data_IF_989117267789
#
_entry.id   IF_989117267789
#
_cell.length_a   1.000
_cell.length_b   1.000
_cell.length_c   1.000
_cell.angle_alpha   90.00
_cell.angle_beta   90.00
_cell.angle_gamma   90.00
#
_symmetry.space_group_name_H-M   'P 1'
#
loop_
_entity.id
_entity.type
_entity.pdbx_description
1 polymer ?
#
# COMPACT_ATOMS: atom_id res chain seq x y z
N UNK A 1 5.01 -9.96 8.18
CA UNK A 1 4.36 -8.66 8.10
C UNK A 1 3.19 -8.65 7.73
N UNK A 2 2.12 -7.83 8.93
CA UNK A 2 0.82 -7.76 8.45
C UNK A 2 0.57 -6.21 7.93
N UNK A 3 1.79 -5.48 7.97
CA UNK A 3 1.65 -4.17 6.96
C UNK A 3 2.67 -4.06 5.50
N UNK A 4 1.87 -3.49 4.43
CA UNK A 4 2.83 -3.55 3.50
C UNK A 4 3.00 -2.47 2.41
N UNK A 5 4.01 -1.77 1.65
CA UNK A 5 4.25 -0.66 0.87
C UNK A 5 4.61 -0.95 -0.28
N UNK A 6 4.19 0.11 -0.96
CA UNK A 6 4.40 0.01 -2.28
C UNK A 6 5.25 1.39 -2.22
N UNK A 7 6.98 0.82 -3.42
CA UNK A 7 7.63 1.08 -3.38
C UNK A 7 7.30 2.71 -4.46
N UNK A 8 8.71 3.71 -3.70
CA UNK A 8 8.14 5.39 -3.85
C UNK A 8 8.74 4.98 -5.39
N UNK A 9 8.27 5.97 -6.46
CA UNK A 9 8.88 6.68 -7.92
C UNK A 9 10.16 7.59 -6.98
N UNK A 10 11.40 7.21 -7.87
CA UNK A 10 11.87 8.23 -7.92
C UNK A 10 12.80 9.16 -8.86
N UNK A 11 12.91 10.65 -8.64
CA UNK A 11 13.73 11.43 -10.01
C UNK A 11 15.15 10.48 -10.56
N UNK A 12 14.96 10.81 -12.08
CA UNK A 12 16.13 9.81 -12.83
C UNK A 12 17.18 10.80 -12.63
N UNK A 13 17.97 10.24 -12.66
CA UNK A 13 19.47 11.07 -13.12
C UNK A 13 19.62 11.76 -14.09
N UNK A 14 20.48 12.73 -14.03
CA UNK A 14 20.42 13.74 -15.40
C UNK A 14 21.42 12.73 -16.59
N UNK A 15 21.55 12.05 -16.44
CA UNK A 15 22.12 11.08 -18.00
C UNK A 15 20.71 10.66 -18.40
N UNK A 16 19.85 9.94 -17.48
CA UNK A 16 18.09 9.34 -17.92
C UNK A 16 17.50 10.29 -18.46
N UNK A 17 17.56 11.62 -17.76
CA UNK A 17 17.00 12.71 -18.27
C UNK A 17 17.65 13.16 -20.04
N UNK A 18 18.66 13.21 -20.69
CA UNK A 18 18.95 13.05 -21.64
C UNK A 18 18.66 12.40 -22.61
N UNK A 19 18.19 11.03 -22.22
CA UNK A 19 17.49 10.06 -22.91
C UNK A 19 16.05 10.04 -22.92
N UNK A 20 15.27 10.19 -22.12
CA UNK A 20 13.87 11.02 -22.29
C UNK A 20 13.71 12.45 -23.39
N UNK A 21 15.17 12.87 -23.47
CA UNK A 21 14.45 14.34 -24.09
C UNK A 21 15.07 14.32 -25.49
N UNK A 22 15.72 12.89 -26.10
CA UNK A 22 16.78 12.94 -27.46
C UNK A 22 15.69 11.87 -28.16
N UNK A 23 15.00 11.19 -27.36
CA UNK A 23 14.20 10.15 -27.78
C UNK A 23 12.43 10.60 -27.66
N UNK A 24 11.60 10.01 -28.87
CA UNK A 24 10.79 10.23 -29.29
C UNK A 24 9.75 9.70 -27.63
N UNK A 25 9.18 10.64 -26.93
CA UNK A 25 8.32 10.30 -25.78
C UNK A 25 7.52 8.71 -25.84
N UNK A 26 7.73 8.11 -26.63
CA UNK A 26 7.05 6.84 -27.44
C UNK A 26 7.62 5.54 -27.00
N UNK A 27 9.03 5.77 -27.55
CA UNK A 27 9.47 4.07 -26.95
C UNK A 27 9.37 3.39 -25.60
N UNK A 28 8.81 2.37 -25.50
CA UNK A 28 8.76 1.76 -24.54
C UNK A 28 10.06 1.21 -23.68
N UNK A 29 10.89 0.90 -24.62
CA UNK A 29 12.17 0.71 -24.42
C UNK A 29 12.92 1.44 -23.42
N UNK A 30 13.13 2.86 -23.81
CA UNK A 30 13.36 3.99 -22.90
C UNK A 30 12.63 4.06 -21.63
N UNK A 31 11.86 3.88 -21.20
CA UNK A 31 10.97 4.13 -19.95
C UNK A 31 11.19 2.99 -19.01
N UNK A 32 11.36 1.92 -19.05
CA UNK A 32 11.67 0.56 -18.51
C UNK A 32 13.23 0.82 -18.36
N UNK A 33 14.13 1.09 -18.98
CA UNK A 33 15.52 1.49 -18.43
C UNK A 33 15.59 2.62 -18.34
N UNK A 34 14.45 3.92 -18.03
CA UNK A 34 14.74 4.88 -17.13
C UNK A 34 14.42 4.62 -15.84
N UNK A 35 13.79 3.25 -14.99
CA UNK A 35 13.48 2.73 -13.95
C UNK A 35 15.04 2.48 -13.52
N UNK A 36 15.61 2.11 -14.10
CA UNK A 36 17.01 1.57 -13.83
C UNK A 36 17.75 2.81 -13.37
N UNK A 37 17.75 3.79 -14.12
CA UNK A 37 18.52 5.32 -13.71
C UNK A 37 17.84 6.06 -13.24
N UNK A 38 17.33 5.62 -11.64
CA UNK A 38 16.31 6.04 -10.75
C UNK A 38 17.56 6.56 -9.99
N UNK A 39 17.23 7.93 -9.52
CA UNK A 39 18.19 8.44 -8.03
C UNK A 39 18.25 7.23 -6.66
N UNK A 40 17.08 6.73 -6.54
CA UNK A 40 17.04 5.74 -5.27
C UNK A 40 17.48 4.80 -6.30
N UNK A 41 19.02 3.99 -5.79
CA UNK A 41 19.16 2.51 -5.87
C UNK A 41 17.72 1.18 -5.32
N UNK A 42 17.77 0.62 -6.30
CA UNK A 42 16.66 -0.65 -6.72
C UNK A 42 16.79 -1.82 -5.98
N UNK A 43 18.24 -1.75 -5.58
CA UNK A 43 19.17 -2.68 -4.29
C UNK A 43 18.58 -2.04 -3.07
N UNK A 44 18.60 -0.86 -3.13
CA UNK A 44 18.33 -0.23 -1.82
C UNK A 44 16.59 -0.30 -1.08
N UNK A 45 15.96 -0.15 -2.31
CA UNK A 45 14.40 -0.56 -1.84
C UNK A 45 14.49 -1.78 -1.67
N UNK A 46 15.02 -3.37 -2.82
CA UNK A 46 14.94 -4.26 -2.49
C UNK A 46 15.23 -5.34 -0.75
N UNK A 47 16.27 -4.18 -0.42
CA UNK A 47 17.10 -4.52 1.33
C UNK A 47 15.59 -4.26 1.85
N UNK A 48 14.92 -3.66 2.38
CA UNK A 48 13.83 -2.90 2.95
C UNK A 48 12.56 -3.64 2.52
N UNK A 49 12.06 -4.24 1.26
CA UNK A 49 10.85 -4.22 1.32
C UNK A 49 11.00 -6.19 0.41
N UNK A 50 11.88 -6.73 -0.04
CA UNK A 50 11.85 -8.10 -0.95
C UNK A 50 13.08 -8.24 0.03
N UNK A 51 13.82 -8.30 0.72
CA UNK A 51 14.66 -8.82 1.64
C UNK A 51 16.00 -9.10 0.64
N UNK A 52 16.07 -8.03 -0.04
CA UNK A 52 17.00 -8.31 -1.37
C UNK A 52 16.61 -8.37 -2.75
N UNK A 53 15.66 -8.70 -2.55
CA UNK A 53 15.26 -9.40 -4.46
C UNK A 53 14.20 -8.17 -5.24
N UNK A 54 15.77 -7.74 -6.29
CA UNK A 54 14.93 -6.34 -6.99
C UNK A 54 13.99 -7.02 -7.63
N UNK A 55 13.58 -8.01 -8.02
CA UNK A 55 12.27 -8.89 -9.20
C UNK A 55 10.94 -7.80 -8.68
N UNK A 56 10.72 -8.43 -7.57
CA UNK A 56 9.04 -8.09 -7.10
C UNK A 56 9.02 -6.32 -6.84
N UNK A 57 10.38 -5.54 -6.63
CA UNK A 57 10.33 -4.12 -6.69
C UNK A 57 9.95 -3.42 -8.27
N UNK A 58 10.99 -4.04 -8.80
CA UNK A 58 11.05 -3.88 -10.00
C UNK A 58 9.70 -3.42 -11.01
N UNK A 59 9.01 -5.00 -10.77
CA UNK A 59 7.89 -5.22 -11.21
C UNK A 59 6.32 -3.66 -10.62
N UNK A 60 6.80 -3.83 -9.36
CA UNK A 60 5.31 -2.41 -9.11
C UNK A 60 6.09 -1.70 -9.43
N UNK A 61 7.67 -0.99 -10.02
CA UNK A 61 7.92 0.43 -10.54
C UNK A 61 7.27 0.62 -11.95
N UNK A 62 7.40 -0.53 -12.61
CA UNK A 62 7.28 -0.68 -13.88
C UNK A 62 5.86 -0.37 -14.18
N UNK A 63 4.73 -1.35 -13.27
CA UNK A 63 3.35 -1.09 -13.23
C UNK A 63 2.92 0.49 -12.94
N UNK A 64 3.64 1.45 -11.78
CA UNK A 64 3.26 2.51 -11.71
C UNK A 64 3.58 3.59 -12.66
N UNK A 65 4.92 3.17 -13.08
CA UNK A 65 5.34 3.86 -14.40
C UNK A 65 4.28 3.46 -15.82
N UNK A 66 3.75 2.69 -15.99
CA UNK A 66 2.85 2.10 -16.93
C UNK A 66 1.69 2.80 -16.79
N UNK A 67 1.14 2.93 -15.40
CA UNK A 67 0.01 3.56 -14.99
C UNK A 67 -0.17 5.17 -15.53
N UNK A 68 1.08 5.48 -15.13
CA UNK A 68 1.30 7.22 -15.46
C UNK A 68 1.06 7.32 -16.76
N UNK A 69 2.14 6.86 -17.69
CA UNK A 69 1.72 6.99 -19.02
C UNK A 69 0.58 6.13 -20.13
N UNK A 70 -0.01 5.57 -19.20
CA UNK A 70 -1.25 5.27 -19.92
C UNK A 70 -2.39 6.18 -19.91
N UNK A 71 -2.59 6.74 -18.30
CA UNK A 71 -2.96 7.74 -18.01
C UNK A 71 -2.92 8.98 -18.38
N UNK A 72 -1.93 8.93 -18.79
CA UNK A 72 -1.50 10.57 -19.44
C UNK A 72 -2.15 10.55 -20.97
N UNK A 73 -1.88 9.55 -22.06
CA UNK A 73 -2.05 9.62 -23.09
C UNK A 73 -4.05 9.89 -22.90
N UNK A 74 -4.49 9.10 -22.43
CA UNK A 74 -5.83 9.23 -21.78
C UNK A 74 -6.62 10.69 -21.32
N UNK A 75 -5.65 11.48 -20.65
CA UNK A 75 -5.79 12.68 -20.37
C UNK A 75 -5.35 13.91 -21.08
N UNK A 76 -4.76 13.85 -21.93
CA UNK A 76 -4.10 14.56 -23.42
C UNK A 76 -5.38 14.81 -24.68
N UNK A 77 -5.67 13.36 -24.20
CA UNK A 77 -6.69 13.35 -25.43
C UNK A 77 -5.79 12.62 -26.55
N UNK A 78 -5.01 11.80 -26.38
CA UNK A 78 -4.27 11.08 -27.27
C UNK A 78 -4.79 9.94 -27.72
N UNK A 79 -4.50 8.98 -28.37
CA UNK A 79 -4.70 7.32 -29.17
C UNK A 79 -3.84 6.83 -27.78
N UNK A 80 -4.89 6.13 -27.00
CA UNK A 80 -4.80 5.13 -26.09
C UNK A 80 -3.94 3.85 -26.42
N UNK A 81 -2.54 3.74 -26.16
CA UNK A 81 -1.71 2.15 -26.35
C UNK A 81 -2.13 1.46 -25.14
N UNK A 82 -2.67 0.04 -25.93
CA UNK A 82 -3.11 -1.08 -25.21
C UNK A 82 -1.30 -1.89 -24.59
N UNK A 83 -0.51 -1.63 -25.47
CA UNK A 83 0.53 -1.97 -25.40
C UNK A 83 1.58 -1.94 -24.09
N UNK A 84 1.30 -0.59 -23.73
CA UNK A 84 1.57 0.08 -22.61
C UNK A 84 1.49 -1.51 -21.03
N UNK A 85 0.16 -1.44 -21.11
CA UNK A 85 -0.54 -2.30 -19.99
C UNK A 85 0.17 -3.68 -19.80
N UNK A 86 0.33 -4.29 -21.56
CA UNK A 86 0.97 -5.77 -21.50
C UNK A 86 2.66 -5.95 -21.21
N UNK A 87 3.18 -4.57 -21.39
CA UNK A 87 4.52 -4.53 -21.31
C UNK A 87 4.89 -4.40 -19.74
N UNK A 88 3.70 -3.80 -19.14
CA UNK A 88 3.71 -3.99 -16.66
C UNK A 88 3.40 -5.34 -17.07
N UNK A 89 2.73 -6.45 -17.68
CA UNK A 89 2.18 -7.35 -17.49
C UNK A 89 0.87 -7.25 -16.84
N UNK A 90 0.25 -6.64 -17.52
CA UNK A 90 -1.73 -5.75 -16.47
C UNK A 90 -2.43 -6.16 -18.12
N UNK A 91 -3.37 -5.80 -18.40
CA UNK A 91 -4.43 -5.68 -19.00
C UNK A 91 -5.18 -4.42 -18.67
N UNK A 92 -5.43 -3.29 -20.14
CA UNK A 92 -5.74 -2.02 -19.95
C UNK A 92 -6.88 -1.77 -18.38
N UNK A 93 -7.60 -2.42 -18.48
CA UNK A 93 -8.70 -2.27 -17.33
C UNK A 93 -8.10 -2.65 -15.83
N UNK A 94 -6.87 -3.41 -16.01
CA UNK A 94 -6.27 -3.47 -14.88
C UNK A 94 -5.33 -2.03 -14.13
N UNK A 95 -5.00 -1.37 -15.19
CA UNK A 95 -4.31 -0.21 -15.15
C UNK A 95 -5.31 1.32 -14.31
N UNK A 96 -6.84 0.83 -15.31
CA UNK A 96 -7.50 1.87 -14.72
C UNK A 96 -7.87 1.51 -13.35
N UNK A 97 -8.42 0.35 -12.74
CA UNK A 97 -8.48 -0.25 -11.69
C UNK A 97 -7.69 0.26 -10.56
N UNK A 98 -6.16 -0.14 -10.91
CA UNK A 98 -4.82 1.16 -10.13
C UNK A 98 -5.20 2.45 -10.13
N UNK A 99 -5.46 2.95 -11.62
CA UNK A 99 -5.36 4.28 -11.20
C UNK A 99 -7.14 4.76 -9.92
N UNK A 100 -7.35 4.49 -10.34
CA UNK A 100 -8.86 4.40 -9.15
C UNK A 100 -8.85 4.53 -7.85
N UNK A 101 -8.15 2.64 -7.42
CA UNK A 101 -7.25 2.99 -6.18
C UNK A 101 -6.41 3.84 -5.89
N UNK A 102 -5.55 4.30 -6.56
CA UNK A 102 -4.02 5.10 -6.26
C UNK A 102 -4.60 6.35 -6.41
N UNK A 103 -4.80 6.87 -7.31
CA UNK A 103 -5.26 8.45 -7.93
C UNK A 103 -5.87 8.90 -7.40
N UNK A 104 -7.55 8.31 -7.71
CA UNK A 104 -8.99 8.72 -7.21
C UNK A 104 -9.40 8.72 -5.65
N UNK A 105 -9.01 7.30 -5.01
CA UNK A 105 -8.48 6.73 -3.80
C UNK A 105 -10.16 7.44 -2.82
N UNK A 106 -10.86 7.14 -3.30
CA UNK A 106 -12.18 7.33 -2.68
C UNK A 106 -12.23 6.87 -1.11
N UNK A 107 -13.21 7.37 -0.41
CA UNK A 107 -12.91 6.59 1.11
C UNK A 107 -13.52 5.13 1.11
N UNK A 108 -14.34 5.11 0.47
CA UNK A 108 -14.76 3.44 0.32
C UNK A 108 -14.25 2.67 -0.05
N UNK A 109 -12.87 2.96 -1.13
CA UNK A 109 -12.21 2.11 -1.88
C UNK A 109 -10.88 1.98 -0.86
N UNK A 110 -10.93 3.10 0.12
CA UNK A 110 -9.35 2.96 1.02
C UNK A 110 -10.04 2.28 1.95
N UNK A 111 -10.85 2.23 2.32
CA UNK A 111 -11.51 1.60 4.02
C UNK A 111 -12.33 0.57 3.96
N UNK A 112 -11.75 -0.74 3.41
CA UNK A 112 -12.64 -2.00 3.24
C UNK A 112 -12.16 -2.84 4.55
N UNK A 113 -12.92 -2.12 6.13
CA UNK A 113 -13.16 -2.70 7.08
C UNK A 113 -13.95 -3.01 7.44
N UNK A 114 -14.35 -4.43 8.07
CA UNK A 114 -15.61 -4.94 7.98
C UNK A 114 -15.91 -5.27 9.92
N UNK A 115 -17.32 -4.82 9.82
CA UNK A 115 -17.42 -5.08 11.50
C UNK A 115 -16.74 -5.79 12.19
N UNK A 116 -16.11 -6.05 13.43
CA UNK A 116 -16.20 -7.05 14.52
C UNK A 116 -17.28 -7.74 14.50
N UNK A 117 -17.40 -8.73 14.17
CA UNK A 117 -18.47 -9.75 15.11
C UNK A 117 -18.53 -10.20 16.89
N UNK A 118 -18.74 -9.01 17.07
CA UNK A 118 -18.32 -8.46 18.90
C UNK A 118 -19.78 -9.47 19.19
N UNK A 119 -20.89 -9.64 18.42
CA UNK A 119 -22.10 -11.06 18.94
C UNK A 119 -21.54 -11.93 19.26
N UNK A 120 -20.69 -12.77 18.23
CA UNK A 120 -20.16 -13.65 18.42
C UNK A 120 -19.68 -14.29 20.05
N UNK A 121 -19.01 -13.43 20.54
CA UNK A 121 -18.82 -13.44 21.90
C UNK A 121 -19.62 -14.21 22.91
N UNK A 122 -19.04 -15.07 23.74
CA UNK A 122 -19.56 -15.81 24.49
C UNK A 122 -20.39 -15.23 25.24
N UNK A 123 -20.77 -13.96 25.71
CA UNK A 123 -21.37 -12.99 26.49
C UNK A 123 -21.58 -11.78 25.94
N UNK A 124 -21.48 -11.50 24.95
CA UNK A 124 -21.70 -10.33 23.81
C UNK A 124 -22.93 -8.98 24.57
N UNK A 125 -23.72 -9.49 25.52
CA UNK A 125 -24.52 -8.72 26.50
C UNK A 125 -24.06 -8.05 27.63
N UNK A 126 -23.28 -8.66 27.84
CA UNK A 126 -22.67 -8.26 29.58
C UNK A 126 -21.47 -7.57 29.20
N UNK A 127 -20.46 -7.77 28.12
CA UNK A 127 -19.38 -7.14 27.16
C UNK A 127 -20.02 -5.95 27.07
N UNK A 128 -21.49 -5.43 26.59
CA UNK A 128 -21.47 -4.11 25.83
C UNK A 128 -22.47 -3.91 27.44
N UNK A 129 -21.66 -2.62 28.30
CA UNK A 129 -21.26 -2.17 29.14
C UNK A 129 -20.28 -2.38 30.21
N UNK A 130 -19.71 -3.76 30.52
CA UNK A 130 -18.41 -4.09 31.01
C UNK A 130 -17.75 -3.09 31.12
N UNK A 131 -16.89 -2.43 29.97
CA UNK A 131 -15.99 -1.70 29.54
C UNK A 131 -15.98 -0.15 29.97
N UNK A 132 -15.76 0.93 30.71
CA UNK A 132 -15.89 1.86 30.71
C UNK A 132 -15.93 3.31 31.90
N UNK A 133 -15.95 2.32 33.01
CA UNK A 133 -15.71 2.51 34.35
C UNK A 133 -15.42 1.88 35.24
N UNK A 134 -13.81 2.07 35.15
CA UNK A 134 -13.00 1.43 36.39
C UNK A 134 -12.94 2.23 37.28
N UNK A 135 -14.32 2.39 38.21
CA UNK A 135 -14.10 2.87 39.72
C UNK A 135 -12.91 2.70 40.51
N UNK A 136 -11.93 3.39 40.79
CA UNK A 136 -10.60 3.06 41.41
C UNK A 136 -11.07 1.71 42.96
N UNK A 137 -12.46 1.33 42.74
CA UNK A 137 -12.54 0.49 44.02
C UNK A 137 -14.25 -0.21 43.77
N UNK A 138 -14.50 -0.29 42.81
CA UNK A 138 -15.65 -1.43 42.20
C UNK A 138 -15.82 -2.56 42.25
N UNK A 139 -16.08 -3.43 42.79
CA UNK A 139 -16.38 -4.81 42.76
C UNK A 139 -16.53 -5.36 41.56
N UNK A 140 -16.09 -6.70 40.94
CA UNK A 140 -16.02 -7.60 40.09
C UNK A 140 -17.06 -7.60 39.97
N UNK A 141 -17.48 -7.45 38.23
CA UNK A 141 -18.71 -8.28 37.37
C UNK A 141 -18.90 -9.68 37.88
N UNK A 142 -20.18 -10.09 38.15
CA UNK A 142 -20.88 -11.25 38.99
C UNK A 142 -20.13 -12.39 37.72
N UNK A 143 -19.28 -13.01 37.57
CA UNK A 143 -18.40 -13.60 36.80
C UNK A 143 -17.09 -13.85 36.41
N UNK A 144 -16.43 -12.50 36.69
CA UNK A 144 -15.31 -12.05 36.79
C UNK A 144 -14.32 -12.14 38.33
N UNK A 145 -13.20 -13.57 38.20
CA UNK A 145 -12.84 -13.68 39.45
C UNK A 145 -12.14 -12.56 39.75
N UNK A 146 -12.12 -12.29 41.14
CA UNK A 146 -10.93 -11.31 41.22
C UNK A 146 -9.85 -11.24 41.52
N UNK A 147 -9.41 -10.20 40.30
CA UNK A 147 -7.92 -10.14 40.46
C UNK A 147 -7.12 -8.89 41.31
N UNK A 148 -7.35 -9.33 42.33
CA UNK A 148 -6.42 -8.62 43.95
C UNK A 148 -5.22 -8.31 43.18
N UNK A 149 -4.86 -6.95 43.58
CA UNK A 149 -3.76 -6.25 43.41
C UNK A 149 -3.31 -5.78 44.21
N UNK A 150 -3.10 -5.86 45.82
CA UNK A 150 -2.45 -5.33 46.86
C UNK A 150 -2.12 -6.25 47.89
N UNK A 151 -0.92 -7.31 47.38
CA UNK A 151 -0.27 -7.16 48.98
C UNK A 151 1.39 -7.60 48.36
N UNK A 152 2.23 -6.51 48.18
CA UNK A 152 3.54 -6.37 47.72
C UNK A 152 4.10 -6.22 49.85
N UNK A 153 4.63 -7.88 50.08
CA UNK A 153 5.71 -7.74 51.18
C UNK A 153 6.64 -7.26 51.45
N UNK A 154 6.43 -6.83 52.41
CA UNK A 154 7.72 -5.64 52.85
C UNK A 154 8.82 -6.63 53.12
N UNK A 155 10.02 -6.06 52.17
CA UNK A 155 11.29 -6.37 53.34
C UNK A 155 12.28 -5.28 53.19
#
# INVERSE_FOLDING_TARGET
>A
PMVWYVPPLSPMESVGKALIRDGDDDDAENIFAAIDEMRIPMEYLASILAAGDVAPVRASLERLVAMRRYMRDINLGNEVRPEIASEAGMEPHELEAMYRMVAIADYDDRYVIPKRHGEVSGDAFVEQGSCGIDFANGAPVPGVGDMTGVNAPAA
#
